data_IF_665181311145
#
_entry.id   IF_665181311145
#
_cell.length_a   1.000
_cell.length_b   1.000
_cell.length_c   1.000
_cell.angle_alpha   90.00
_cell.angle_beta   90.00
_cell.angle_gamma   90.00
#
_symmetry.space_group_name_H-M   'P 1'
#
loop_
_entity.id
_entity.type
_entity.pdbx_description
1 polymer ?
#
# COMPACT_ATOMS: atom_id res chain seq x y z
N UNK A 1 35.84 -1.25 2.99
CA UNK A 1 34.78 -0.80 2.36
C UNK A 1 33.56 -1.27 2.42
N UNK A 2 33.07 -2.01 2.79
CA UNK A 2 31.25 -2.16 3.02
C UNK A 2 30.94 -1.42 3.99
N UNK A 3 31.95 -1.06 5.56
CA UNK A 3 31.55 -0.35 6.16
C UNK A 3 31.39 1.28 6.39
N UNK A 4 32.34 1.00 5.33
CA UNK A 4 32.26 3.00 5.34
C UNK A 4 31.39 3.60 3.90
N UNK A 5 30.62 2.49 3.11
CA UNK A 5 29.62 2.45 2.32
C UNK A 5 28.04 2.55 3.21
N UNK A 6 28.34 1.72 3.79
CA UNK A 6 27.20 1.16 5.42
C UNK A 6 27.07 2.81 6.12
N UNK A 7 27.87 3.33 6.52
CA UNK A 7 28.30 4.72 7.63
C UNK A 7 27.40 5.91 6.89
N UNK A 8 27.66 5.85 4.87
CA UNK A 8 27.17 6.85 4.12
C UNK A 8 24.99 6.48 4.24
N UNK A 9 24.85 5.45 4.75
CA UNK A 9 23.38 4.96 4.66
C UNK A 9 23.12 4.45 3.40
N UNK A 10 23.92 3.97 2.97
CA UNK A 10 23.82 2.80 1.76
C UNK A 10 23.41 1.53 2.36
N UNK A 11 22.45 0.78 1.59
CA UNK A 11 22.31 -0.70 1.74
C UNK A 11 23.36 -1.54 0.86
N UNK A 12 24.11 -2.43 1.56
CA UNK A 12 24.92 -2.82 0.78
C UNK A 12 24.73 -5.07 0.44
N UNK A 13 24.63 -5.39 -0.74
CA UNK A 13 24.78 -6.52 -0.98
C UNK A 13 25.67 -7.29 -1.35
N UNK A 14 26.43 -7.90 -1.18
CA UNK A 14 27.66 -8.89 -1.64
C UNK A 14 27.27 -10.15 -1.95
N UNK A 15 27.90 -10.86 -2.75
CA UNK A 15 27.68 -12.56 -3.40
C UNK A 15 29.29 -12.72 -2.99
N UNK A 16 29.55 -13.95 -2.94
CA UNK A 16 30.13 -14.47 -2.72
C UNK A 16 30.30 -16.05 -2.87
N UNK A 17 31.34 -16.71 -3.15
CA UNK A 17 31.90 -18.67 -2.92
C UNK A 17 33.07 -18.68 -2.17
N UNK A 18 33.85 -17.91 -1.94
CA UNK A 18 35.21 -18.36 -1.18
C UNK A 18 35.12 -18.00 0.21
N UNK A 19 35.66 -18.73 0.75
CA UNK A 19 36.57 -18.42 2.27
C UNK A 19 36.94 -16.91 3.02
N UNK A 20 37.69 -16.24 1.12
CA UNK A 20 37.69 -15.16 1.41
C UNK A 20 36.60 -13.78 1.57
N UNK A 21 35.70 -14.84 1.06
CA UNK A 21 34.63 -13.66 0.93
C UNK A 21 33.54 -13.58 2.25
N UNK A 22 33.68 -14.82 3.01
CA UNK A 22 33.20 -14.90 4.35
C UNK A 22 33.06 -13.44 5.31
N UNK A 23 34.02 -12.57 5.72
CA UNK A 23 33.92 -11.42 5.95
C UNK A 23 33.33 -10.39 5.55
N UNK A 24 33.19 -10.34 4.27
CA UNK A 24 32.40 -9.14 3.30
C UNK A 24 31.01 -9.67 3.46
N UNK A 25 30.68 -11.00 3.59
CA UNK A 25 29.36 -11.52 3.62
C UNK A 25 28.59 -10.87 4.64
N UNK A 26 29.24 -11.16 6.13
CA UNK A 26 28.79 -11.25 7.12
C UNK A 26 28.33 -9.71 7.53
N UNK A 27 29.48 -9.02 7.02
CA UNK A 27 29.15 -7.87 7.03
C UNK A 27 28.12 -6.92 5.87
N UNK A 28 27.91 -7.85 5.01
CA UNK A 28 27.07 -6.73 4.16
C UNK A 28 25.39 -6.81 4.63
N UNK A 29 24.77 -5.86 4.49
CA UNK A 29 23.40 -5.72 4.78
C UNK A 29 22.51 -7.41 4.14
N UNK A 30 22.77 -7.47 2.83
CA UNK A 30 22.77 -8.90 2.35
C UNK A 30 23.97 -9.54 1.73
N UNK A 31 24.16 -10.74 2.76
CA UNK A 31 24.88 -11.12 2.03
C UNK A 31 24.68 -12.94 1.27
N UNK A 32 24.87 -13.06 0.13
CA UNK A 32 24.49 -14.02 -0.29
C UNK A 32 25.78 -15.21 -1.02
N UNK A 33 25.66 -15.85 -0.36
CA UNK A 33 26.66 -17.09 -0.93
C UNK A 33 26.03 -18.41 -2.01
N UNK A 34 27.15 -18.57 -2.79
CA UNK A 34 26.89 -19.83 -3.72
C UNK A 34 26.68 -20.56 -3.17
N UNK A 35 25.52 -21.90 -3.43
CA UNK A 35 25.52 -22.96 -2.84
C UNK A 35 27.31 -23.90 -3.27
N UNK A 36 27.63 -24.02 -4.36
CA UNK A 36 29.00 -24.48 -4.83
C UNK A 36 29.95 -23.65 -3.98
N UNK A 37 29.68 -22.56 -3.11
CA UNK A 37 30.74 -22.03 -2.37
C UNK A 37 31.34 -22.98 -0.92
N UNK A 38 32.29 -22.40 -0.75
CA UNK A 38 32.64 -22.96 0.76
C UNK A 38 31.95 -23.08 1.95
N UNK A 39 31.76 -24.12 2.85
CA UNK A 39 31.26 -23.67 4.06
C UNK A 39 31.54 -22.26 4.63
N UNK A 40 32.43 -21.70 4.59
CA UNK A 40 32.11 -20.12 5.64
C UNK A 40 31.47 -19.22 4.94
N UNK A 41 31.72 -19.42 3.37
CA UNK A 41 30.85 -18.25 2.82
C UNK A 41 29.30 -18.89 3.32
N UNK A 42 29.36 -19.95 3.22
CA UNK A 42 27.25 -20.14 3.17
C UNK A 42 27.17 -19.90 4.45
N UNK A 43 27.59 -20.30 5.48
CA UNK A 43 27.49 -19.57 6.98
C UNK A 43 27.75 -18.58 7.29
N UNK A 44 28.39 -17.55 6.78
CA UNK A 44 28.90 -16.21 6.72
C UNK A 44 27.41 -15.35 6.32
N UNK A 45 26.68 -16.01 5.15
CA UNK A 45 25.70 -15.56 4.18
C UNK A 45 24.39 -15.65 4.84
N UNK A 46 23.62 -14.41 4.48
CA UNK A 46 22.31 -14.33 4.81
C UNK A 46 21.59 -15.36 4.21
N UNK A 47 21.58 -15.13 2.77
CA UNK A 47 21.29 -16.44 2.00
C UNK A 47 21.86 -17.34 1.33
N UNK A 48 21.52 -17.92 0.45
CA UNK A 48 22.22 -19.16 -0.15
C UNK A 48 21.26 -18.77 -1.75
N UNK A 49 22.06 -18.88 -2.80
CA UNK A 49 21.85 -18.82 -3.57
C UNK A 49 21.81 -20.74 -4.67
N UNK A 50 20.85 -21.21 -4.68
CA UNK A 50 21.07 -22.47 -4.63
C UNK A 50 21.46 -23.26 -6.57
N UNK A 51 20.97 -22.30 -7.40
CA UNK A 51 21.27 -22.23 -8.87
C UNK A 51 22.92 -21.61 -8.86
N UNK A 52 23.65 -21.22 -7.80
CA UNK A 52 25.09 -20.88 -8.10
C UNK A 52 25.17 -19.73 -9.49
N UNK A 53 24.02 -18.79 -9.38
CA UNK A 53 24.05 -17.74 -10.61
C UNK A 53 24.31 -16.61 -10.05
N UNK A 54 25.67 -15.93 -10.06
CA UNK A 54 25.14 -14.35 -9.29
C UNK A 54 24.47 -13.39 -9.99
N UNK A 55 23.51 -13.45 -11.34
CA UNK A 55 22.31 -12.87 -12.00
C UNK A 55 21.50 -12.58 -10.89
N UNK A 56 21.13 -13.67 -9.99
CA UNK A 56 20.24 -14.03 -9.09
C UNK A 56 20.12 -12.91 -8.04
N UNK A 57 21.19 -12.72 -7.57
CA UNK A 57 21.13 -11.00 -6.84
C UNK A 57 20.11 -9.94 -7.60
N UNK A 58 20.32 -10.00 -8.46
CA UNK A 58 19.60 -8.79 -9.47
C UNK A 58 17.67 -9.12 -9.26
N UNK A 59 17.46 -10.61 -9.83
CA UNK A 59 15.91 -10.63 -9.20
C UNK A 59 15.48 -10.38 -7.99
N UNK A 60 16.52 -10.67 -6.54
CA UNK A 60 16.29 -11.06 -5.47
C UNK A 60 16.21 -9.35 -5.47
N UNK A 61 16.84 -8.17 -5.54
CA UNK A 61 16.84 -7.04 -5.64
C UNK A 61 15.32 -6.24 -6.06
N UNK A 62 15.10 -6.94 -7.58
CA UNK A 62 14.14 -6.46 -8.17
C UNK A 62 13.03 -6.68 -7.79
N UNK A 63 12.57 -8.22 -7.02
CA UNK A 63 11.17 -8.67 -6.03
C UNK A 63 11.09 -7.82 -5.11
N UNK A 64 12.18 -7.80 -4.02
CA UNK A 64 12.47 -6.61 -2.66
C UNK A 64 11.87 -5.80 -3.00
N UNK A 65 12.39 -4.92 -4.21
CA UNK A 65 11.73 -3.67 -4.17
C UNK A 65 10.26 -3.31 -4.95
N UNK A 66 9.71 -4.39 -5.85
CA UNK A 66 8.68 -4.51 -5.96
C UNK A 66 7.46 -5.06 -4.77
N UNK A 67 7.99 -5.06 -3.78
CA UNK A 67 7.44 -5.49 -2.29
C UNK A 67 7.07 -4.55 -1.89
N UNK A 68 8.68 -3.65 -1.10
CA UNK A 68 8.07 -2.21 -1.16
C UNK A 68 7.47 -1.28 -1.68
N UNK A 69 7.71 -1.46 -3.07
CA UNK A 69 6.52 -0.27 -4.11
C UNK A 69 5.55 -0.87 -3.72
N UNK A 70 4.97 -2.45 -3.68
CA UNK A 70 3.36 -2.99 -3.32
C UNK A 70 2.89 -2.38 -1.69
N UNK A 71 3.81 -2.83 -0.73
CA UNK A 71 3.47 -2.41 0.44
C UNK A 71 3.21 -0.44 0.53
N UNK A 72 4.07 0.50 0.04
CA UNK A 72 3.88 1.59 -0.31
C UNK A 72 2.56 1.83 -0.99
N UNK A 73 2.25 1.36 -1.93
CA UNK A 73 0.47 1.80 -2.92
C UNK A 73 -0.20 1.48 -2.36
N UNK A 74 -0.03 0.13 -1.64
CA UNK A 74 -1.53 -0.22 -0.46
C UNK A 74 -1.52 0.71 0.50
N UNK A 75 -0.33 0.96 1.37
CA UNK A 75 -0.64 1.64 2.68
C UNK A 75 -1.29 3.14 1.96
N UNK A 76 -0.51 3.46 1.24
CA UNK A 76 -1.02 4.88 0.56
C UNK A 76 -3.01 5.04 -0.33
N UNK A 77 -3.23 3.99 -0.67
CA UNK A 77 -4.59 3.76 -1.03
C UNK A 77 -5.41 3.77 0.58
N UNK A 78 -5.20 2.90 1.38
CA UNK A 78 -5.60 2.27 2.11
C UNK A 78 -5.99 4.02 3.59
N UNK A 79 -4.91 5.13 3.48
CA UNK A 79 -5.06 6.01 4.59
C UNK A 79 -5.80 6.90 3.60
N UNK A 80 -5.61 7.00 2.13
CA UNK A 80 -6.40 7.92 0.86
C UNK A 80 -7.74 7.25 1.23
N UNK A 81 -8.39 6.17 1.51
CA UNK A 81 -9.41 5.46 1.38
C UNK A 81 -10.20 5.60 2.39
N UNK A 82 -9.59 5.58 3.76
CA UNK A 82 -10.17 6.03 5.39
C UNK A 82 -10.41 7.25 5.54
N UNK A 83 -9.81 8.30 5.12
CA UNK A 83 -9.99 9.96 5.43
C UNK A 83 -11.23 10.43 4.18
N UNK A 84 -11.03 9.50 2.99
CA UNK A 84 -12.36 10.10 2.10
C UNK A 84 -13.49 9.09 2.96
N UNK A 85 -13.74 8.48 3.55
CA UNK A 85 -14.84 7.55 3.96
C UNK A 85 -15.13 8.91 4.63
N UNK A 86 -14.48 9.08 6.00
CA UNK A 86 -14.58 10.31 7.15
C UNK A 86 -15.47 11.24 6.26
N UNK A 87 -14.91 11.88 5.44
CA UNK A 87 -15.56 13.20 4.80
C UNK A 87 -16.51 12.79 3.63
N UNK A 88 -17.09 11.20 3.17
CA UNK A 88 -18.42 10.45 2.48
C UNK A 88 -20.02 10.39 3.76
N UNK A 89 -19.17 10.01 5.32
CA UNK A 89 -20.05 10.03 6.11
C UNK A 89 -20.64 10.71 7.33
N UNK A 90 -19.38 11.61 8.05
CA UNK A 90 -19.58 12.66 8.79
C UNK A 90 -20.58 13.71 8.51
N UNK A 91 -20.92 14.20 7.30
CA UNK A 91 -21.78 15.32 6.49
C UNK A 91 -23.30 14.37 6.70
N UNK A 92 -23.50 13.48 6.38
CA UNK A 92 -24.69 12.76 6.13
C UNK A 92 -25.09 12.35 7.49
N UNK A 93 -24.34 11.59 8.30
CA UNK A 93 -24.81 11.48 9.74
C UNK A 93 -24.86 12.70 10.43
N UNK A 94 -23.96 13.85 10.28
CA UNK A 94 -23.94 14.64 11.51
C UNK A 94 -25.38 15.79 10.78
N UNK A 95 -25.23 15.68 9.37
CA UNK A 95 -25.95 17.48 8.77
C UNK A 95 -27.40 17.70 9.53
N UNK A 96 -28.14 16.54 10.04
CA UNK A 96 -29.17 17.23 10.59
C UNK A 96 -29.11 17.35 12.02
N UNK A 97 -28.09 17.33 12.81
CA UNK A 97 -28.00 17.71 14.17
C UNK A 97 -27.48 18.77 13.90
N UNK A 98 -26.77 19.44 13.56
CA UNK A 98 -26.06 20.84 13.41
C UNK A 98 -27.36 21.61 12.62
N UNK A 99 -28.15 20.82 11.61
CA UNK A 99 -29.18 21.58 11.05
C UNK A 99 -30.03 22.35 11.39
N UNK A 100 -30.70 21.34 12.99
CA UNK A 100 -31.89 21.59 13.81
C UNK A 100 -30.98 22.90 14.72
N UNK A 101 -29.83 23.36 14.93
CA UNK A 101 -29.65 23.95 15.64
C UNK A 101 -29.23 25.34 15.47
N UNK A 102 -29.01 25.30 14.20
CA UNK A 102 -28.57 26.54 12.80
C UNK A 102 -30.42 27.03 12.07
N UNK A 103 -31.46 26.87 12.44
CA UNK A 103 -32.22 27.28 11.51
C UNK A 103 -32.55 26.33 10.44
N UNK A 104 -31.98 24.83 9.94
CA UNK A 104 -31.97 24.83 8.17
C UNK A 104 -31.00 24.38 7.60
N UNK A 105 -29.41 24.75 7.71
CA UNK A 105 -28.57 24.52 7.32
C UNK A 105 -27.70 24.40 7.87
N UNK A 106 -26.82 23.58 8.58
CA UNK A 106 -25.35 23.44 9.45
C UNK A 106 -24.42 23.82 8.46
N UNK A 107 -23.02 23.95 9.05
CA UNK A 107 -21.60 24.06 8.18
C UNK A 107 -21.47 23.11 7.56
N UNK A 108 -21.94 21.73 8.50
CA UNK A 108 -21.24 20.44 7.37
C UNK A 108 -22.26 20.09 6.28
N UNK A 109 -23.32 21.27 5.88
CA UNK A 109 -23.71 20.75 4.79
C UNK A 109 -23.22 21.05 3.47
N UNK A 110 -22.19 22.08 4.07
CA UNK A 110 -21.58 22.55 2.50
C UNK A 110 -20.21 21.50 2.32
N UNK A 111 -20.21 20.60 3.02
CA UNK A 111 -19.24 19.46 2.91
C UNK A 111 -20.26 17.79 2.77
N UNK A 112 -21.48 17.72 2.63
CA UNK A 112 -22.15 16.85 1.95
C UNK A 112 -22.42 16.78 0.71
N UNK A 113 -21.42 16.40 -0.25
CA UNK A 113 -21.07 16.56 -1.57
C UNK A 113 -21.98 15.49 -2.48
N UNK A 114 -22.10 14.08 -1.09
CA UNK A 114 -22.92 13.31 -1.77
C UNK A 114 -24.23 13.07 -1.60
N UNK A 115 -24.94 13.18 -0.98
CA UNK A 115 -26.42 14.09 -0.50
C UNK A 115 -26.89 12.55 -1.15
N UNK A 116 -26.13 11.21 0.23
CA UNK A 116 -26.61 10.22 0.60
C UNK A 116 -28.06 10.19 1.15
N UNK A 117 -28.89 9.26 1.10
CA UNK A 117 -30.71 9.16 1.01
C UNK A 117 -30.77 9.41 2.20
N UNK A 118 -30.28 8.76 3.09
CA UNK A 118 -30.33 8.83 4.88
C UNK A 118 -29.23 8.43 5.95
N UNK A 119 -29.03 8.86 7.03
CA UNK A 119 -27.64 8.46 7.72
C UNK A 119 -27.48 7.08 7.78
N UNK A 120 -28.84 6.21 7.79
CA UNK A 120 -28.78 4.71 7.92
C UNK A 120 -28.40 3.95 6.44
N UNK A 121 -28.77 4.37 5.45
CA UNK A 121 -28.30 4.16 4.19
C UNK A 121 -26.65 4.68 4.02
N UNK A 122 -26.41 5.86 4.70
CA UNK A 122 -25.02 6.15 5.02
C UNK A 122 -24.22 5.19 5.50
N UNK A 123 -24.68 4.45 6.53
CA UNK A 123 -23.70 3.74 7.33
C UNK A 123 -23.69 2.40 6.63
N UNK A 124 -24.45 2.17 6.32
CA UNK A 124 -24.89 0.60 5.51
C UNK A 124 -23.90 0.37 4.26
N UNK A 125 -23.89 1.82 3.78
CA UNK A 125 -23.34 1.53 2.07
C UNK A 125 -21.83 1.63 2.30
N UNK A 126 -21.33 2.21 3.38
CA UNK A 126 -19.91 2.49 3.97
C UNK A 126 -19.59 1.20 4.59
N UNK A 127 -20.58 0.51 5.17
CA UNK A 127 -19.99 -1.30 5.77
C UNK A 127 -19.87 -1.84 4.77
N UNK A 128 -20.49 -1.81 4.03
CA UNK A 128 -20.83 -3.13 2.11
C UNK A 128 -19.44 -2.60 1.45
N UNK A 129 -19.13 -1.58 1.60
CA UNK A 129 -18.04 -0.45 0.73
C UNK A 129 -16.87 -1.27 0.90
N UNK A 130 -16.52 -0.84 2.31
CA UNK A 130 -14.96 -1.39 3.07
C UNK A 130 -15.29 -2.88 3.02
N UNK A 131 -16.15 -3.93 3.48
CA UNK A 131 -16.14 -5.68 2.95
C UNK A 131 -15.24 -5.71 1.58
N UNK A 132 -16.34 -5.25 0.36
CA UNK A 132 -15.74 -5.24 -0.71
C UNK A 132 -14.47 -4.61 -0.80
N UNK A 133 -14.20 -3.16 -0.50
CA UNK A 133 -12.88 -2.99 -1.15
C UNK A 133 -11.29 -4.06 -0.27
N UNK A 134 -11.78 -4.34 0.82
CA UNK A 134 -11.44 -5.59 1.70
C UNK A 134 -10.85 -6.74 0.85
N UNK A 135 -11.77 -7.35 0.09
CA UNK A 135 -11.67 -8.25 -0.88
C UNK A 135 -10.70 -7.84 -2.28
N UNK A 136 -11.10 -7.06 -2.52
CA UNK A 136 -10.89 -6.51 -4.01
C UNK A 136 -9.24 -5.89 -4.21
N UNK A 137 -8.84 -5.78 -2.83
CA UNK A 137 -7.51 -4.92 -2.52
C UNK A 137 -6.71 -6.60 -2.24
N UNK A 138 -6.94 -7.88 -1.93
CA UNK A 138 -6.13 -9.10 -1.92
C UNK A 138 -5.45 -9.29 -3.09
N UNK A 139 -6.62 -9.27 -4.14
CA UNK A 139 -5.50 -9.32 -5.79
C UNK A 139 -4.46 -8.72 -5.60
N UNK A 140 -4.47 -7.68 -5.51
CA UNK A 140 -3.55 -6.50 -5.80
C UNK A 140 -2.31 -6.93 -4.83
N UNK A 141 -2.36 -7.22 -3.33
CA UNK A 141 -1.51 -7.28 -2.66
C UNK A 141 -0.77 -8.64 -2.70
N UNK A 142 -1.38 -9.21 -3.33
CA UNK A 142 -0.91 -11.37 -3.66
C UNK A 142 -0.03 -10.75 -4.97
N UNK A 143 -0.53 -10.01 -5.88
CA UNK A 143 0.12 -9.78 -7.20
C UNK A 143 1.10 -9.07 -7.08
N UNK A 144 1.37 -8.06 -6.67
CA UNK A 144 2.49 -6.84 -6.18
C UNK A 144 2.16 -5.76 -7.42
N UNK A 145 2.51 -4.82 -7.33
CA UNK A 145 2.58 -3.46 -8.61
C UNK A 145 3.92 -3.69 -9.26
N UNK A 146 3.55 -3.81 -10.32
CA UNK A 146 4.83 -4.06 -11.19
C UNK A 146 5.95 -3.34 -10.87
N UNK A 147 7.09 -4.02 -10.80
CA UNK A 147 8.61 -3.91 -10.95
C UNK A 147 8.80 -2.55 -12.37
N UNK A 148 8.94 -1.48 -11.65
CA UNK A 148 9.36 -0.46 -12.64
C UNK A 148 10.84 0.17 -12.64
N UNK A 149 11.92 -0.17 -13.55
CA UNK A 149 13.23 0.59 -12.94
C UNK A 149 13.60 2.23 -12.95
N UNK A 150 12.37 2.58 -12.53
CA UNK A 150 12.54 3.99 -12.50
C UNK A 150 13.10 4.88 -10.79
N UNK A 151 13.31 6.21 -11.22
CA UNK A 151 14.18 6.60 -9.55
C UNK A 151 13.00 6.31 -8.44
N UNK A 152 13.30 6.51 -7.27
CA UNK A 152 12.52 6.65 -6.21
C UNK A 152 11.37 7.86 -6.01
N UNK A 153 11.68 8.93 -6.61
CA UNK A 153 11.10 9.97 -6.78
C UNK A 153 9.65 9.78 -7.51
N UNK A 154 10.23 9.42 -8.72
CA UNK A 154 9.36 9.32 -9.76
C UNK A 154 7.91 8.17 -9.71
N UNK A 155 8.68 6.77 -8.96
CA UNK A 155 8.10 5.78 -8.28
C UNK A 155 6.69 6.43 -7.34
N UNK A 156 7.46 7.25 -6.54
CA UNK A 156 6.44 7.38 -5.08
C UNK A 156 5.40 8.93 -6.04
N UNK A 157 5.96 9.67 -6.85
CA UNK A 157 4.70 10.59 -7.40
C UNK A 157 4.07 9.90 -8.11
N UNK A 158 4.20 9.04 -9.04
CA UNK A 158 3.14 7.72 -9.69
C UNK A 158 2.10 6.85 -8.98
N UNK A 159 2.57 6.42 -7.26
CA UNK A 159 2.12 5.74 -6.57
C UNK A 159 1.07 6.80 -5.88
N UNK A 160 1.17 8.10 -5.20
CA UNK A 160 0.84 8.92 -5.18
C UNK A 160 -0.82 9.30 -5.78
N UNK A 161 -0.40 9.63 -7.02
CA UNK A 161 -1.36 9.84 -7.53
C UNK A 161 -2.54 8.85 -8.48
N UNK A 162 -1.75 7.52 -8.46
CA UNK A 162 -2.74 6.68 -9.00
C UNK A 162 -3.53 5.74 -7.71
N UNK A 163 -2.57 5.64 -6.43
CA UNK A 163 -3.23 5.08 -5.41
C UNK A 163 -4.25 6.32 -4.29
N UNK A 164 -2.92 7.35 -4.39
CA UNK A 164 -3.54 8.47 -3.42
C UNK A 164 -5.12 8.87 -3.79
N UNK A 165 -5.10 9.42 -5.16
CA UNK A 165 -6.48 9.90 -5.82
C UNK A 165 -7.33 8.79 -6.14
N UNK A 166 -6.81 7.76 -6.34
CA UNK A 166 -7.97 6.40 -6.53
C UNK A 166 -8.65 5.96 -5.09
N UNK A 167 -7.53 6.56 -4.44
CA UNK A 167 -8.04 5.71 -2.87
C UNK A 167 -9.30 6.83 -2.16
N UNK A 168 -8.83 8.04 -2.49
CA UNK A 168 -9.49 9.02 -2.33
C UNK A 168 -11.03 8.61 -3.62
N UNK A 169 -11.18 8.94 -4.51
CA UNK A 169 -12.10 8.61 -5.73
C UNK A 169 -13.30 7.45 -5.17
N UNK A 170 -12.67 6.67 -5.32
CA UNK A 170 -13.49 5.17 -5.45
C UNK A 170 -14.46 5.28 -3.78
N UNK A 171 -14.41 5.64 -2.81
CA UNK A 171 -14.78 5.83 -2.30
C UNK A 171 -16.78 6.55 -2.54
N UNK A 172 -16.40 7.34 -3.20
CA UNK A 172 -17.05 8.77 -3.47
C UNK A 172 -18.02 7.72 -4.20
N UNK A 173 -17.21 7.85 -5.19
CA UNK A 173 -18.43 6.93 -6.23
C UNK A 173 -18.81 5.63 -5.92
N UNK A 174 -18.62 4.64 -4.98
CA UNK A 174 -18.71 3.03 -4.77
C UNK A 174 -19.77 3.43 -3.66
N UNK A 175 -19.80 3.97 -2.27
CA UNK A 175 -20.31 4.54 -1.46
C UNK A 175 -21.85 5.27 -2.39
N UNK A 176 -21.60 6.13 -3.16
CA UNK A 176 -23.04 6.44 -3.84
C UNK A 176 -23.28 5.34 -4.64
N UNK A 177 -22.69 4.53 -5.34
CA UNK A 177 -23.81 3.55 -6.29
C UNK A 177 -24.79 2.82 -5.04
N UNK A 178 -23.04 1.92 -4.19
CA UNK A 178 -24.13 1.22 -3.00
C UNK A 178 -25.54 2.18 -2.49
N UNK A 179 -25.50 3.28 -2.01
CA UNK A 179 -26.32 4.06 -1.72
C UNK A 179 -28.29 3.75 -2.35
N UNK A 180 -27.86 4.09 -3.86
CA UNK A 180 -28.50 4.34 -4.61
C UNK A 180 -29.59 2.39 -4.85
N UNK A 181 -28.38 1.40 -4.88
CA UNK A 181 -28.88 0.60 -4.72
C UNK A 181 -29.29 -0.32 -3.54
N UNK A 182 -29.35 0.55 -2.80
CA UNK A 182 -29.70 0.02 -1.80
C UNK A 182 -31.63 0.38 -1.31
N UNK A 183 -31.30 1.79 -1.72
CA UNK A 183 -32.78 2.70 -1.64
C UNK A 183 -33.67 1.76 -3.18
N UNK A 184 -32.80 1.68 -4.13
CA UNK A 184 -34.03 0.79 -5.17
C UNK A 184 -34.26 -0.06 -4.67
N UNK A 185 -33.36 -1.58 -3.81
CA UNK A 185 -34.10 -2.10 -3.31
C UNK A 185 -34.54 -2.23 -1.76
N UNK A 186 -35.32 -0.94 -1.78
CA UNK A 186 -36.41 -1.00 -0.31
C UNK A 186 -35.35 -1.65 0.79
N UNK A 187 -33.85 -2.09 1.12
CA UNK A 187 -33.50 -1.67 2.10
C UNK A 187 -32.59 -1.27 3.07
N UNK A 188 -32.67 0.20 2.56
CA UNK A 188 -32.67 1.47 3.53
C UNK A 188 -34.37 1.74 3.85
N UNK A 189 -34.47 2.23 4.94
CA UNK A 189 -35.67 4.09 4.68
C UNK A 189 -34.57 4.89 4.33
#
# INVERSE_FOLDING_TARGET
RIRKEQEGGKLIAMIGDGTNDAPALAQADVGVAMNTGTQAAREAGNMVDLDSNPTKLIEVVEIGKQLLMTRGALTTFSIANDVSKYFAILPAMFGLLYALSAGGRGPLDKLNIMYLHSPQSAILSAVIFNALIIVALIPLALKGVKYQPLGAAVILRKNMLIYGVGGILIPFVFIKLIDVALVALHLAP
#
